data_IF_735377323835
#
_entry.id   IF_735377323835
#
_cell.length_a   1.000
_cell.length_b   1.000
_cell.length_c   1.000
_cell.angle_alpha   90.00
_cell.angle_beta   90.00
_cell.angle_gamma   90.00
#
_symmetry.space_group_name_H-M   'P 1'
#
loop_
_entity.id
_entity.type
_entity.pdbx_description
1 polymer ?
#
# COMPACT_ATOMS: atom_id res chain seq x y z
N UNK A 1 2.77 10.87 -18.14
CA UNK A 1 2.06 9.95 -17.16
C UNK A 1 3.58 9.03 -16.70
N UNK A 2 4.41 9.36 -15.27
CA UNK A 2 5.18 8.71 -14.53
C UNK A 2 4.37 7.76 -14.21
N UNK A 3 5.93 6.21 -14.16
CA UNK A 3 5.07 5.24 -13.65
C UNK A 3 5.82 5.36 -12.21
N UNK A 4 4.82 5.59 -11.09
CA UNK A 4 5.03 5.52 -9.51
C UNK A 4 4.43 3.80 -8.80
N UNK A 5 5.85 3.80 -8.14
CA UNK A 5 6.53 2.21 -7.69
C UNK A 5 5.19 2.40 -6.11
N UNK A 6 4.43 1.58 -5.81
CA UNK A 6 3.59 1.31 -5.01
C UNK A 6 4.14 0.08 -4.15
N UNK A 7 4.78 0.02 -3.31
CA UNK A 7 5.28 -1.12 -2.24
C UNK A 7 4.40 -0.89 -1.29
N UNK A 8 4.56 -2.73 -0.55
CA UNK A 8 3.66 -2.77 0.44
C UNK A 8 3.99 -4.00 1.29
N UNK A 9 4.30 -3.33 2.64
CA UNK A 9 5.28 -4.16 3.56
C UNK A 9 4.13 -4.52 4.72
N UNK A 10 3.40 -5.87 4.52
CA UNK A 10 3.04 -6.29 5.28
C UNK A 10 3.04 -6.50 6.57
N UNK A 11 2.73 -6.52 8.10
CA UNK A 11 3.51 -6.86 9.40
C UNK A 11 3.46 -7.98 9.51
N UNK A 12 3.46 -9.31 8.91
CA UNK A 12 4.43 -10.21 8.52
C UNK A 12 5.60 -10.47 7.55
N UNK A 13 5.78 -8.90 7.74
CA UNK A 13 6.72 -9.08 6.65
C UNK A 13 7.29 -9.36 5.28
N UNK A 14 6.33 -9.36 4.84
CA UNK A 14 5.84 -9.83 3.43
C UNK A 14 5.97 -8.40 2.44
N UNK A 15 7.09 -8.18 1.58
CA UNK A 15 6.67 -7.16 0.99
C UNK A 15 6.38 -7.61 -0.56
N UNK A 16 5.27 -7.07 -1.35
CA UNK A 16 4.15 -6.74 -2.58
C UNK A 16 4.69 -4.95 -3.33
N UNK A 17 5.26 -5.24 -4.67
CA UNK A 17 5.84 -4.40 -5.48
C UNK A 17 4.27 -4.23 -6.28
N UNK A 18 3.72 -3.18 -6.65
CA UNK A 18 3.13 -2.80 -7.79
C UNK A 18 3.27 -1.55 -8.81
N UNK A 19 3.31 -1.40 -10.21
CA UNK A 19 3.72 -0.04 -10.64
C UNK A 19 2.85 0.06 -11.37
N UNK A 20 2.25 0.93 -10.78
CA UNK A 20 1.16 2.15 -11.54
C UNK A 20 1.30 3.28 -12.57
N UNK A 21 0.85 3.22 -12.86
CA UNK A 21 0.90 5.06 -14.02
C UNK A 21 -0.32 5.73 -13.89
N UNK A 22 0.38 6.73 -13.05
CA UNK A 22 -1.03 7.90 -12.64
C UNK A 22 -0.57 9.06 -12.79
N UNK A 23 -0.95 10.42 -12.35
CA UNK A 23 -1.18 11.16 -12.75
C UNK A 23 -0.14 11.65 -11.43
N UNK A 24 -0.36 11.39 -10.51
CA UNK A 24 0.37 11.14 -8.96
C UNK A 24 0.07 10.40 -7.83
N UNK A 25 1.04 11.09 -7.38
CA UNK A 25 1.02 10.32 -5.80
C UNK A 25 -0.52 9.81 -5.17
N UNK A 26 -1.23 10.40 -5.55
CA UNK A 26 -3.14 10.89 -4.98
C UNK A 26 -3.42 9.97 -5.49
N UNK A 27 -3.48 9.43 -6.95
CA UNK A 27 -4.03 8.80 -7.95
C UNK A 27 -3.66 7.38 -7.26
N UNK A 28 -2.35 7.31 -7.34
CA UNK A 28 -1.93 5.97 -7.29
C UNK A 28 -2.21 5.49 -5.88
N UNK A 29 -2.65 6.08 -4.97
CA UNK A 29 -3.20 5.80 -3.37
C UNK A 29 -4.70 5.36 -4.03
N UNK A 30 -5.60 6.42 -4.70
CA UNK A 30 -6.77 6.08 -5.00
C UNK A 30 -6.91 4.14 -5.81
N UNK A 31 -5.71 4.50 -7.10
CA UNK A 31 -5.91 3.18 -7.42
C UNK A 31 -5.87 1.59 -6.83
N UNK A 32 -4.94 2.09 -5.66
CA UNK A 32 -4.52 0.89 -4.99
C UNK A 32 -5.80 0.78 -3.88
N UNK A 33 -6.26 1.57 -3.28
CA UNK A 33 -7.80 1.42 -2.75
C UNK A 33 -8.72 0.71 -3.38
N UNK A 34 -9.25 1.16 -4.31
CA UNK A 34 -9.97 0.65 -5.56
C UNK A 34 -9.40 -0.80 -6.16
N UNK A 35 -8.36 -1.12 -6.29
CA UNK A 35 -7.54 -2.31 -6.24
C UNK A 35 -7.72 -3.28 -5.63
N UNK A 36 -7.99 -3.08 -4.32
CA UNK A 36 -8.60 -3.53 -2.97
C UNK A 36 -7.74 -5.18 -3.01
N UNK A 37 -6.44 -5.02 -3.05
CA UNK A 37 -5.74 -6.09 -2.43
C UNK A 37 -4.99 -5.56 -0.93
N UNK A 38 -5.79 -4.83 -0.16
CA UNK A 38 -5.41 -4.28 1.07
C UNK A 38 -5.42 -5.78 1.98
N UNK A 39 -4.40 -6.14 2.60
CA UNK A 39 -4.74 -7.32 3.50
C UNK A 39 -6.26 -7.38 4.08
N UNK A 40 -6.96 -8.31 3.77
CA UNK A 40 -7.96 -8.49 4.65
C UNK A 40 -7.49 -8.48 6.43
N UNK A 41 -8.44 -7.60 7.33
CA UNK A 41 -8.24 -7.84 8.56
C UNK A 41 -7.11 -8.28 9.37
N UNK A 42 -6.17 -7.88 10.28
CA UNK A 42 -5.52 -8.48 10.96
C UNK A 42 -3.96 -8.13 10.49
N UNK A 43 -3.60 -7.65 9.33
CA UNK A 43 -2.45 -7.28 9.17
C UNK A 43 -1.99 -5.40 9.09
N UNK A 44 -0.90 -5.36 9.41
CA UNK A 44 -0.49 -4.15 9.32
C UNK A 44 0.29 -3.64 8.07
N UNK A 45 -0.38 -3.06 7.49
CA UNK A 45 0.22 -2.33 6.06
C UNK A 45 0.91 -0.98 6.00
N UNK A 46 2.23 -0.96 5.49
CA UNK A 46 3.16 0.39 5.29
C UNK A 46 3.07 0.26 3.54
N UNK A 47 2.74 1.56 3.22
CA UNK A 47 2.36 1.84 1.86
C UNK A 47 3.76 3.17 1.66
N UNK A 48 4.54 2.72 0.12
CA UNK A 48 5.47 3.55 0.32
C UNK A 48 5.38 3.89 -1.64
N UNK A 49 5.46 5.17 -1.80
CA UNK A 49 5.22 5.74 -3.14
C UNK A 49 6.36 6.23 -3.23
N UNK A 50 7.38 5.21 -4.94
CA UNK A 50 8.85 6.18 -5.40
C UNK A 50 9.18 6.21 -4.32
N UNK A 51 9.53 5.15 -3.30
CA UNK A 51 10.37 5.20 -2.11
C UNK A 51 10.23 5.76 -0.47
N UNK A 52 8.86 6.72 -1.06
CA UNK A 52 8.38 7.84 0.01
C UNK A 52 7.01 6.99 0.61
N UNK A 53 7.03 7.24 2.13
CA UNK A 53 6.28 6.75 3.06
C UNK A 53 4.91 7.57 2.99
N UNK A 54 3.84 6.80 2.41
CA UNK A 54 2.87 7.94 1.93
C UNK A 54 1.63 7.71 2.99
N UNK A 55 1.32 6.28 3.48
CA UNK A 55 0.64 5.71 4.49
C UNK A 55 1.05 4.75 5.05
N UNK A 56 0.42 4.29 6.73
CA UNK A 56 0.89 3.66 7.13
C UNK A 56 -0.25 2.79 8.05
N UNK A 57 -0.81 2.07 7.69
CA UNK A 57 -2.54 1.64 8.26
C UNK A 57 -1.88 0.35 9.13
N UNK A 58 -2.16 0.73 10.69
CA UNK A 58 -1.57 -0.19 11.83
C UNK A 58 -2.54 -1.49 11.21
N UNK A 59 -2.08 -2.89 11.64
CA UNK A 59 -3.03 -3.86 11.78
C UNK A 59 -4.07 -3.48 13.70
N UNK A 60 -5.39 -3.73 12.89
CA UNK A 60 -6.79 -3.13 13.95
C UNK A 60 -6.79 -4.78 14.31
N UNK A 61 -6.28 -4.77 15.78
CA UNK A 61 -6.43 -5.94 16.56
C UNK A 61 -6.20 -7.23 16.15
N UNK A 62 -5.04 -7.53 17.20
CA UNK A 62 -5.22 -8.93 17.56
C UNK A 62 -6.28 -9.53 17.93
N UNK A 63 -6.74 -10.78 17.53
CA UNK A 63 -7.48 -11.71 17.92
C UNK A 63 -7.21 -12.28 18.90
N UNK A 64 -8.09 -11.96 20.27
CA UNK A 64 -7.31 -12.61 21.37
C UNK A 64 -7.50 -13.71 21.60
#
# INVERSE_FOLDING_TARGET
>A
MQPYTVRFVRSDGQEDTQTFHTAGPNDARMVMLATSRLPQRGYGLTIYVDGELVEECPALGTPD
#
